data_IF_956770372279
#
_entry.id   IF_956770372279
#
_cell.length_a   1.000
_cell.length_b   1.000
_cell.length_c   1.000
_cell.angle_alpha   90.00
_cell.angle_beta   90.00
_cell.angle_gamma   90.00
#
_symmetry.space_group_name_H-M   'P 1'
#
loop_
_entity.id
_entity.type
_entity.pdbx_description
1 polymer ?
#
# COMPACT_ATOMS: atom_id res chain seq x y z
N UNK A 1 16.63 1.37 16.02
CA UNK A 1 16.73 1.05 14.51
C UNK A 1 16.08 1.65 13.15
N UNK A 2 16.53 1.97 12.26
CA UNK A 2 16.16 2.80 10.99
C UNK A 2 14.41 2.34 10.81
N UNK A 3 13.22 2.71 11.30
CA UNK A 3 12.06 2.77 10.27
C UNK A 3 12.49 3.02 8.82
N UNK A 4 11.96 2.07 8.10
CA UNK A 4 12.28 2.57 6.44
C UNK A 4 10.73 3.20 6.16
N UNK A 5 11.27 4.24 5.44
CA UNK A 5 10.23 4.90 4.13
C UNK A 5 9.39 3.71 3.20
N UNK A 6 8.23 3.08 2.99
CA UNK A 6 7.99 2.71 2.09
C UNK A 6 6.34 2.99 1.62
N UNK A 7 6.37 2.86 0.05
CA UNK A 7 5.17 3.19 -0.36
C UNK A 7 4.73 1.75 -0.41
N UNK A 8 3.14 1.60 -0.47
CA UNK A 8 1.82 1.20 -0.79
C UNK A 8 1.09 1.17 -1.94
N UNK A 9 0.87 0.48 -2.58
CA UNK A 9 -0.23 0.86 -3.73
C UNK A 9 -1.31 0.06 -3.83
N UNK A 10 -2.51 0.70 -4.30
CA UNK A 10 -3.93 -0.04 -4.67
C UNK A 10 -3.66 -1.67 -5.67
N UNK A 11 -3.92 -2.46 -5.40
CA UNK A 11 -3.66 -4.00 -6.37
C UNK A 11 -5.03 -3.91 -7.23
N UNK A 12 -6.10 -3.33 -6.98
CA UNK A 12 -7.40 -3.19 -7.71
C UNK A 12 -7.57 -2.38 -8.54
N UNK A 13 -7.49 -1.27 -8.40
CA UNK A 13 -7.67 0.24 -9.26
C UNK A 13 -7.04 -0.29 -10.58
N UNK A 14 -5.87 -1.02 -10.41
CA UNK A 14 -5.22 -1.09 -11.78
C UNK A 14 -6.17 -2.25 -13.18
N UNK A 15 -6.81 -3.35 -12.41
CA UNK A 15 -7.71 -4.10 -12.67
C UNK A 15 -8.86 -3.48 -13.18
N UNK A 16 -9.18 -2.34 -12.72
CA UNK A 16 -10.65 -1.31 -13.29
C UNK A 16 -10.34 -0.60 -14.02
N UNK A 17 -8.89 -0.17 -14.47
CA UNK A 17 -8.68 0.99 -15.35
C UNK A 17 -8.34 2.35 -14.86
N UNK A 18 -8.47 2.25 -13.39
CA UNK A 18 -8.28 3.37 -12.69
C UNK A 18 -7.17 3.80 -12.71
N UNK A 19 -6.64 4.82 -12.28
CA UNK A 19 -5.39 5.32 -11.43
C UNK A 19 -5.38 4.84 -10.05
N UNK A 20 -4.39 3.99 -9.55
CA UNK A 20 -3.77 3.67 -8.31
C UNK A 20 -3.72 4.64 -7.85
N UNK A 21 -4.37 4.33 -6.15
CA UNK A 21 -3.97 4.95 -4.84
C UNK A 21 -2.83 4.83 -4.06
N UNK A 22 -2.06 5.85 -3.96
CA UNK A 22 -0.50 5.22 -3.25
C UNK A 22 -0.64 6.22 -1.81
N UNK A 23 0.14 5.05 -0.82
CA UNK A 23 0.48 5.82 0.12
C UNK A 23 1.83 5.46 0.76
N UNK A 24 2.30 6.35 1.47
CA UNK A 24 3.55 6.25 2.05
C UNK A 24 3.26 6.01 3.46
N UNK A 25 3.88 4.94 4.28
CA UNK A 25 3.94 4.84 5.53
C UNK A 25 5.70 4.04 6.18
N UNK A 26 5.82 3.85 7.78
CA UNK A 26 7.09 3.37 7.67
C UNK A 26 6.96 1.86 8.27
N UNK A 27 8.07 1.44 7.71
CA UNK A 27 8.04 -0.31 8.01
C UNK A 27 9.41 -0.32 9.25
N UNK A 28 9.45 -1.60 10.46
CA UNK A 28 9.87 -2.06 10.78
C UNK A 28 10.68 -2.85 10.21
N UNK A 29 11.42 -3.62 9.91
CA UNK A 29 12.47 -4.48 9.32
C UNK A 29 12.71 -5.83 9.76
N UNK A 30 12.60 -5.53 10.89
CA UNK A 30 13.76 -6.05 12.07
C UNK A 30 12.14 -6.84 12.62
N UNK A 31 10.87 -6.53 12.69
CA UNK A 31 9.60 -7.09 13.00
C UNK A 31 8.72 -7.53 11.93
N UNK A 32 8.93 -7.22 10.92
CA UNK A 32 7.97 -7.02 9.30
C UNK A 32 9.11 -7.57 8.59
N UNK A 33 9.48 -8.28 7.98
CA UNK A 33 10.51 -8.78 6.98
C UNK A 33 9.86 -9.20 5.80
N UNK A 34 8.17 -9.59 5.86
CA UNK A 34 7.19 -9.73 4.52
C UNK A 34 6.54 -8.39 4.13
N UNK A 35 6.12 -8.56 2.74
CA UNK A 35 5.78 -7.36 2.09
C UNK A 35 4.37 -6.78 3.04
N UNK A 36 4.50 -5.40 3.40
CA UNK A 36 3.01 -4.94 3.83
C UNK A 36 2.04 -4.80 3.37
N UNK A 37 1.22 -5.21 3.54
CA UNK A 37 -0.59 -5.29 2.94
C UNK A 37 -1.36 -4.55 4.08
N UNK A 38 -2.19 -3.40 3.37
CA UNK A 38 -2.97 -2.53 4.41
C UNK A 38 -4.27 -2.39 3.76
N UNK A 39 -5.53 -2.68 4.61
CA UNK A 39 -6.75 -2.09 3.82
C UNK A 39 -6.32 -0.65 3.81
N UNK A 40 -6.72 0.22 2.57
CA UNK A 40 -6.55 2.06 3.11
C UNK A 40 -7.73 2.13 1.94
N UNK A 41 -8.18 3.16 2.42
CA UNK A 41 -9.13 3.99 1.11
C UNK A 41 -8.74 4.59 -0.26
N UNK A 42 -9.28 3.91 -0.97
CA UNK A 42 -9.44 4.48 -2.25
C UNK A 42 -9.80 5.61 -2.52
N UNK A 43 -9.71 6.74 -3.23
CA UNK A 43 -10.46 7.29 -3.85
C UNK A 43 -11.46 6.77 -5.39
N UNK A 44 -10.52 6.68 -6.05
CA UNK A 44 -11.05 6.36 -7.36
C UNK A 44 -12.21 5.20 -7.46
N UNK A 45 -12.10 4.24 -6.09
CA UNK A 45 -12.96 3.48 -6.06
C UNK A 45 -14.14 3.71 -5.11
N UNK A 46 -14.08 4.25 -4.18
CA UNK A 46 -14.97 4.95 -3.28
C UNK A 46 -14.91 4.06 -2.02
N UNK A 47 -13.79 3.05 -1.84
CA UNK A 47 -13.54 1.78 -1.06
C UNK A 47 -12.34 1.67 -0.74
N UNK A 48 -12.53 1.27 0.64
CA UNK A 48 -11.34 0.49 1.01
C UNK A 48 -10.67 -0.66 0.13
N UNK A 49 -9.30 -0.27 -0.68
CA UNK A 49 -9.01 -1.82 -1.07
C UNK A 49 -7.58 -2.33 -0.61
N UNK A 50 -7.32 -3.57 -0.73
CA UNK A 50 -5.93 -4.11 -0.66
C UNK A 50 -5.20 -2.96 -0.86
N UNK A 51 -4.26 -2.59 -0.74
CA UNK A 51 -2.78 -1.94 -0.65
C UNK A 51 -1.47 -2.66 -0.52
N UNK A 52 -0.57 -2.88 -1.23
CA UNK A 52 0.67 -3.61 -0.99
C UNK A 52 1.69 -2.98 -1.17
N UNK A 53 2.95 -2.87 -0.56
CA UNK A 53 4.29 -2.80 -0.86
C UNK A 53 4.58 -2.50 -2.11
N UNK A 54 4.79 -1.62 -2.41
CA UNK A 54 5.75 -1.35 -4.07
C UNK A 54 7.11 -0.92 -3.66
N UNK A 55 7.97 -1.47 -3.29
CA UNK A 55 9.35 -1.41 -3.18
C UNK A 55 10.37 -2.74 -3.25
#
# INVERSE_FOLDING_TARGET
>A
MPREIITIECTEARKEGKSPSRYTTTRNKKQQTEKLELKKYNPALRRHTLHKEIK
#
